data_IF_457149236771
#
_entry.id   IF_457149236771
#
_cell.length_a   1.000
_cell.length_b   1.000
_cell.length_c   1.000
_cell.angle_alpha   90.00
_cell.angle_beta   90.00
_cell.angle_gamma   90.00
#
_symmetry.space_group_name_H-M   'P 1'
#
loop_
_entity.id
_entity.type
_entity.pdbx_description
1 polymer ?
#
# COMPACT_ATOMS: atom_id res chain seq x y z
N UNK A 1 40.84 17.31 -17.86
CA UNK A 1 39.53 16.90 -18.27
C UNK A 1 38.27 17.47 -16.74
N UNK A 2 37.57 18.95 -17.46
CA UNK A 2 36.72 19.05 -16.50
C UNK A 2 35.62 18.20 -16.74
N UNK A 3 35.08 17.62 -15.43
CA UNK A 3 33.60 17.10 -15.37
C UNK A 3 32.69 17.91 -15.57
N UNK A 4 32.20 17.94 -16.28
CA UNK A 4 30.82 18.59 -16.37
C UNK A 4 29.76 18.16 -15.19
N UNK A 5 29.64 18.99 -14.47
CA UNK A 5 28.36 18.90 -13.15
C UNK A 5 27.40 19.28 -14.03
N UNK A 6 26.58 18.15 -14.52
CA UNK A 6 25.28 18.22 -14.89
C UNK A 6 24.25 18.85 -14.08
N UNK A 7 23.78 19.88 -14.59
CA UNK A 7 22.84 20.92 -13.43
C UNK A 7 21.47 19.88 -12.86
N UNK A 8 21.76 19.56 -11.65
CA UNK A 8 20.71 18.70 -10.90
C UNK A 8 19.40 19.44 -11.57
N UNK A 9 18.20 18.95 -12.62
CA UNK A 9 16.83 20.05 -12.61
C UNK A 9 16.46 20.36 -11.20
N UNK A 10 16.69 21.56 -11.37
CA UNK A 10 16.30 22.41 -10.12
C UNK A 10 14.59 22.90 -10.13
N UNK A 11 14.05 22.15 -11.23
CA UNK A 11 12.66 22.27 -11.54
C UNK A 11 11.75 21.80 -10.71
N UNK A 12 11.32 23.11 -9.98
CA UNK A 12 9.80 23.20 -8.88
C UNK A 12 8.83 22.14 -9.78
N UNK A 13 8.43 21.12 -9.06
CA UNK A 13 7.17 20.32 -9.13
C UNK A 13 5.71 21.56 -9.01
N UNK A 14 5.62 21.65 -9.59
CA UNK A 14 3.76 22.07 -9.89
C UNK A 14 2.75 21.86 -10.27
N UNK A 15 1.52 21.27 -9.90
CA UNK A 15 0.67 20.69 -10.75
C UNK A 15 -0.12 20.02 -9.70
N UNK A 16 -1.60 19.77 -10.29
CA UNK A 16 -2.53 19.27 -8.99
C UNK A 16 -1.85 17.88 -8.42
N UNK A 17 -2.03 17.16 -7.02
CA UNK A 17 -1.41 16.53 -6.78
C UNK A 17 -3.08 15.51 -6.14
N UNK A 18 -3.20 14.21 -6.65
CA UNK A 18 -3.79 13.85 -5.55
C UNK A 18 -3.22 12.55 -5.06
N UNK A 19 -3.88 12.46 -3.68
CA UNK A 19 -2.96 11.16 -2.22
C UNK A 19 -4.40 10.91 -2.00
N UNK A 20 -4.27 9.51 -2.47
CA UNK A 20 -5.18 8.65 -1.54
C UNK A 20 -4.59 7.51 -0.99
N UNK A 21 -4.77 7.37 -0.28
CA UNK A 21 -4.69 6.11 0.86
C UNK A 21 -5.58 5.21 0.64
N UNK A 22 -5.48 3.34 0.20
CA UNK A 22 -6.13 2.84 -0.37
C UNK A 22 -6.10 1.48 0.70
N UNK A 23 -6.68 0.60 1.20
CA UNK A 23 -7.23 -0.59 1.88
C UNK A 23 -7.68 -1.17 1.39
N UNK A 24 -6.37 -2.32 1.12
CA UNK A 24 -7.25 -3.71 0.16
C UNK A 24 -7.14 -5.01 0.69
N UNK A 25 -7.88 -5.32 1.19
CA UNK A 25 -7.91 -7.00 1.19
C UNK A 25 -8.26 -8.47 0.22
N UNK A 26 -7.58 -8.76 0.10
CA UNK A 26 -7.27 -9.64 -0.89
C UNK A 26 -6.90 -11.61 -0.91
N UNK A 27 -7.08 -12.43 -1.76
CA UNK A 27 -6.86 -13.58 -1.15
C UNK A 27 -5.55 -14.14 -2.69
N UNK A 28 -4.43 -14.45 -1.82
CA UNK A 28 -3.14 -14.96 -2.82
C UNK A 28 -3.44 -16.37 -2.70
N UNK A 29 -3.13 -17.12 -3.90
CA UNK A 29 -3.36 -18.49 -3.93
C UNK A 29 -2.44 -19.06 -4.86
N UNK A 30 -0.93 -19.81 -4.82
CA UNK A 30 0.08 -20.09 -5.33
C UNK A 30 0.09 -21.51 -5.15
N UNK A 31 -0.29 -21.90 -6.80
CA UNK A 31 -0.08 -23.60 -6.65
C UNK A 31 1.42 -24.23 -7.10
N UNK A 32 1.95 -25.00 -6.63
CA UNK A 32 3.00 -25.89 -7.21
C UNK A 32 2.94 -26.83 -7.91
N UNK A 33 2.98 -27.07 -8.93
CA UNK A 33 3.07 -28.67 -9.65
C UNK A 33 4.51 -29.53 -8.93
N UNK A 34 4.27 -30.99 -9.07
CA UNK A 34 5.14 -31.53 -9.18
C UNK A 34 6.28 -31.62 -10.08
N UNK A 35 6.37 -30.50 -11.40
CA UNK A 35 7.22 -29.93 -12.08
C UNK A 35 8.16 -28.82 -11.91
N UNK A 36 7.67 -27.89 -10.39
CA UNK A 36 7.96 -27.34 -9.83
C UNK A 36 7.47 -25.91 -10.53
N UNK A 37 6.46 -25.90 -11.14
CA UNK A 37 5.92 -24.61 -12.04
C UNK A 37 4.85 -23.79 -11.14
N UNK A 38 4.89 -22.44 -10.57
CA UNK A 38 4.15 -22.06 -9.17
C UNK A 38 3.29 -21.26 -10.54
N UNK A 39 1.72 -21.63 -10.49
CA UNK A 39 0.94 -20.80 -10.79
C UNK A 39 0.32 -20.18 -9.36
N UNK A 40 0.01 -18.51 -10.24
CA UNK A 40 -0.66 -17.92 -8.89
C UNK A 40 -1.76 -17.51 -9.65
N UNK A 41 -2.76 -16.96 -8.66
CA UNK A 41 -3.99 -16.59 -8.59
C UNK A 41 -4.38 -15.03 -7.93
N UNK A 42 -4.78 -14.36 -7.53
CA UNK A 42 -5.14 -12.99 -6.58
C UNK A 42 -6.81 -12.45 -7.30
N UNK A 43 -7.18 -12.66 -6.15
CA UNK A 43 -8.70 -11.91 -6.11
C UNK A 43 -8.70 -10.56 -5.11
N UNK A 44 -9.37 -9.90 -5.56
CA UNK A 44 -9.97 -8.68 -4.51
C UNK A 44 -11.47 -8.84 -4.26
N UNK A 45 -11.18 -9.04 -2.62
CA UNK A 45 -12.32 -9.15 -1.89
C UNK A 45 -13.08 -7.67 -1.32
N UNK A 46 -12.20 -6.89 -1.03
CA UNK A 46 -12.68 -5.57 -0.93
C UNK A 46 -11.68 -4.19 -1.45
N UNK A 47 -11.67 -3.31 -1.88
CA UNK A 47 -11.05 -2.16 -1.64
C UNK A 47 -11.74 -1.22 -1.30
N UNK A 48 -10.86 -0.18 -0.47
CA UNK A 48 -11.50 0.97 0.76
C UNK A 48 -10.35 2.05 0.01
N UNK A 49 -11.29 3.27 -0.48
CA UNK A 49 -10.02 4.28 -1.52
C UNK A 49 -10.86 5.73 -0.77
N UNK A 50 -9.51 6.07 0.37
CA UNK A 50 -9.89 7.48 0.99
C UNK A 50 -9.19 8.67 0.54
N UNK A 51 -9.73 9.53 -0.09
CA UNK A 51 -8.94 10.90 -0.49
C UNK A 51 -8.51 11.71 0.57
N UNK A 52 -6.96 11.80 0.90
CA UNK A 52 -6.01 12.68 1.75
C UNK A 52 -6.22 14.09 1.48
N UNK A 53 -5.55 13.88 -0.32
CA UNK A 53 -5.60 15.56 -0.60
C UNK A 53 -5.48 15.20 -1.91
N UNK A 54 -6.36 16.11 -2.69
CA UNK A 54 -6.65 16.64 -4.12
C UNK A 54 -6.29 18.36 -3.77
N UNK A 55 -5.55 18.89 -4.88
CA UNK A 55 -5.29 20.16 -4.77
C UNK A 55 -3.76 20.43 -5.34
N UNK A 56 -3.88 21.83 -5.93
CA UNK A 56 -2.55 22.20 -6.33
C UNK A 56 -1.76 22.09 -5.69
N UNK A 57 -0.81 21.83 -6.01
CA UNK A 57 0.56 21.08 -4.76
C UNK A 57 2.39 21.51 -5.64
N UNK A 58 2.70 22.56 -5.02
CA UNK A 58 4.15 22.81 -5.17
C UNK A 58 5.34 22.08 -4.19
N UNK A 59 6.47 21.83 -5.03
CA UNK A 59 7.62 21.39 -3.96
C UNK A 59 8.70 21.48 -4.52
N UNK A 60 9.90 22.14 -3.89
CA UNK A 60 10.76 21.75 -4.34
C UNK A 60 11.28 20.48 -4.52
N UNK A 61 12.91 20.08 -4.95
CA UNK A 61 13.51 19.01 -5.41
C UNK A 61 14.44 18.79 -4.25
N UNK A 62 14.13 17.45 -3.09
CA UNK A 62 14.22 17.12 -2.11
C UNK A 62 13.42 17.30 -0.78
N UNK A 63 12.16 18.45 -1.16
CA UNK A 63 11.56 18.88 0.16
C UNK A 63 10.77 17.87 0.17
N UNK A 64 10.83 17.50 1.58
CA UNK A 64 10.01 16.90 2.12
C UNK A 64 8.84 16.71 2.44
N UNK A 65 7.63 16.59 2.07
CA UNK A 65 6.37 16.81 2.45
C UNK A 65 5.09 15.37 3.10
N UNK A 66 4.50 15.55 4.04
CA UNK A 66 4.35 14.74 5.28
C UNK A 66 2.84 14.86 5.36
N UNK A 67 1.68 14.39 4.51
CA UNK A 67 0.49 14.21 4.56
C UNK A 67 -0.17 13.43 6.19
N UNK A 68 -0.37 13.46 7.36
CA UNK A 68 -0.71 12.89 8.09
C UNK A 68 -2.13 12.58 7.94
N UNK A 69 -2.34 10.52 7.90
CA UNK A 69 -3.34 10.05 8.15
C UNK A 69 -3.44 9.28 9.55
N UNK A 70 -4.86 8.84 9.84
CA UNK A 70 -5.36 8.30 10.69
C UNK A 70 -6.66 7.18 9.95
N UNK A 71 -5.86 6.08 10.17
CA UNK A 71 -7.08 5.18 9.78
C UNK A 71 -7.86 4.81 11.13
N UNK A 72 -8.77 5.99 11.28
CA UNK A 72 -9.58 5.35 12.93
C UNK A 72 -10.27 4.14 12.30
N UNK A 73 -10.55 3.04 12.91
CA UNK A 73 -11.17 1.79 13.28
C UNK A 73 -12.00 1.61 12.30
N UNK A 74 -11.55 1.09 10.84
CA UNK A 74 -12.59 0.41 10.14
C UNK A 74 -12.41 -0.81 9.86
N UNK A 75 -12.60 -1.75 11.00
CA UNK A 75 -12.62 -3.53 10.33
C UNK A 75 -12.76 -3.06 9.05
N UNK A 76 -11.89 -4.17 8.23
CA UNK A 76 -12.56 -4.44 6.85
C UNK A 76 -14.12 -4.72 6.90
N UNK A 77 -14.80 -4.76 5.77
CA UNK A 77 -16.40 -4.06 5.87
C UNK A 77 -16.95 -5.83 6.89
N UNK A 78 -17.99 -5.61 7.82
CA UNK A 78 -18.05 -5.98 8.86
C UNK A 78 -17.96 -7.99 8.62
N UNK A 79 -17.78 -8.26 7.25
CA UNK A 79 -17.84 -9.86 7.24
C UNK A 79 -16.30 -10.09 6.84
N UNK A 80 -15.19 -9.44 6.57
CA UNK A 80 -13.77 -9.77 6.52
C UNK A 80 -13.14 -10.92 6.96
N UNK A 81 -12.97 -11.67 5.76
CA UNK A 81 -12.16 -12.38 6.60
C UNK A 81 -10.97 -12.58 7.40
N UNK A 82 -10.36 -12.69 8.89
CA UNK A 82 -9.31 -12.36 9.41
C UNK A 82 -8.12 -13.11 8.78
N UNK A 83 -6.68 -11.99 8.14
CA UNK A 83 -5.74 -12.67 7.87
C UNK A 83 -5.46 -13.39 8.59
N UNK A 84 -4.77 -14.50 7.52
CA UNK A 84 -4.51 -15.92 7.48
C UNK A 84 -3.30 -16.03 6.40
N UNK A 85 -3.00 -17.26 6.57
CA UNK A 85 -1.88 -18.24 5.70
C UNK A 85 -1.69 -19.38 6.28
N UNK A 86 -1.95 -20.56 5.31
CA UNK A 86 -1.90 -21.98 5.13
C UNK A 86 -1.08 -22.42 4.01
N UNK A 87 -0.24 -23.68 4.27
CA UNK A 87 0.24 -24.41 3.15
C UNK A 87 -0.71 -25.84 3.35
N UNK A 88 -0.70 -26.37 2.42
CA UNK A 88 -0.77 -27.65 2.27
C UNK A 88 -0.66 -28.60 1.36
N UNK A 89 -0.61 -30.20 1.47
CA UNK A 89 0.23 -30.61 0.25
C UNK A 89 -0.87 -31.52 0.23
N UNK A 90 -1.21 -31.81 -1.75
CA UNK A 90 -2.45 -32.55 -1.78
C UNK A 90 -1.78 -33.07 -3.51
N UNK A 91 -1.13 -34.01 -3.23
CA UNK A 91 -0.59 -35.21 -4.37
C UNK A 91 -1.26 -34.69 -5.64
N UNK A 92 -0.83 -34.06 -7.02
CA UNK A 92 1.01 -33.72 -7.14
C UNK A 92 1.17 -32.37 -6.64
N UNK A 93 0.29 -31.89 -6.30
CA UNK A 93 0.12 -30.24 -5.93
C UNK A 93 0.32 -29.67 -4.48
N UNK A 94 1.59 -28.67 -4.64
CA UNK A 94 1.75 -28.24 -3.13
C UNK A 94 0.80 -26.23 -3.36
N UNK A 95 -0.07 -26.41 -2.39
CA UNK A 95 -0.46 -25.00 -2.30
C UNK A 95 -0.61 -24.22 -1.14
N UNK A 96 -0.65 -22.84 -1.27
CA UNK A 96 -0.32 -22.11 -0.53
C UNK A 96 -1.34 -20.90 -0.63
N UNK A 97 -1.78 -20.60 0.06
CA UNK A 97 -3.01 -19.76 0.35
C UNK A 97 -2.98 -18.56 1.40
N UNK A 98 -3.08 -17.30 1.15
CA UNK A 98 -3.18 -16.10 2.09
C UNK A 98 -4.83 -15.36 1.87
N UNK A 99 -5.13 -15.19 3.16
CA UNK A 99 -6.27 -13.42 2.99
C UNK A 99 -5.13 -12.20 3.52
N UNK A 100 -4.59 -11.54 3.20
CA UNK A 100 -4.17 -10.02 3.14
C UNK A 100 -4.82 -9.23 3.50
N UNK A 101 -4.12 -8.15 4.09
CA UNK A 101 -4.79 -6.83 4.21
C UNK A 101 -3.87 -5.70 3.68
N UNK A 102 -3.76 -4.93 3.09
CA UNK A 102 -2.51 -3.92 2.83
C UNK A 102 -2.61 -2.51 2.67
N UNK A 103 -2.39 -2.17 3.07
CA UNK A 103 -2.79 -0.41 3.14
C UNK A 103 -1.52 0.72 1.54
N UNK A 104 -2.20 0.84 0.91
CA UNK A 104 -1.31 1.63 0.05
C UNK A 104 -1.24 3.12 -0.10
N UNK A 105 -0.37 3.71 -0.22
CA UNK A 105 -0.42 5.72 -0.71
C UNK A 105 -0.49 5.49 -2.08
N UNK A 106 -1.38 5.76 -2.17
CA UNK A 106 -1.39 5.84 -4.10
C UNK A 106 -0.98 7.68 -4.28
N UNK A 107 -0.05 7.80 -5.28
CA UNK A 107 0.27 9.42 -5.60
C UNK A 107 0.52 9.32 -6.58
N UNK A 108 -0.77 10.53 -7.22
CA UNK A 108 -0.99 11.12 -8.95
C UNK A 108 -0.66 12.45 -8.64
N UNK A 109 0.10 12.83 -10.01
CA UNK A 109 -0.14 13.97 -10.18
C UNK A 109 -0.41 14.07 -12.20
N UNK A 110 -1.64 14.74 -12.29
CA UNK A 110 -2.40 14.39 -13.44
C UNK A 110 -0.96 15.32 -14.51
N UNK A 111 -0.87 14.24 -15.91
CA UNK A 111 0.06 15.18 -16.56
C UNK A 111 1.74 15.00 -16.20
N UNK A 112 1.97 14.48 -15.27
CA UNK A 112 3.32 13.92 -14.48
C UNK A 112 3.68 12.43 -14.47
N UNK A 113 4.51 11.96 -14.97
CA UNK A 113 4.44 10.41 -14.30
C UNK A 113 5.39 10.51 -13.51
N UNK A 114 5.40 9.93 -12.22
CA UNK A 114 5.80 10.14 -11.06
C UNK A 114 6.23 8.38 -11.06
N UNK A 115 7.47 8.40 -10.65
CA UNK A 115 8.32 6.93 -10.02
C UNK A 115 8.53 7.14 -8.79
N UNK A 116 7.66 6.53 -7.98
CA UNK A 116 7.71 6.05 -6.55
C UNK A 116 8.93 5.52 -6.53
N UNK A 117 10.35 5.98 -5.73
CA UNK A 117 11.38 4.79 -4.99
C UNK A 117 10.48 3.94 -4.16
N UNK A 118 9.83 4.49 -3.14
CA UNK A 118 9.90 3.73 -1.91
C UNK A 118 7.97 3.44 -1.64
N UNK A 119 7.30 3.72 -2.52
CA UNK A 119 6.16 3.25 -2.22
C UNK A 119 5.57 1.76 -1.82
N UNK A 120 6.30 1.24 -0.82
CA UNK A 120 5.97 0.09 -0.25
C UNK A 120 4.42 -0.29 0.15
N UNK A 121 3.52 -0.89 -0.25
CA UNK A 121 2.65 -1.45 0.54
C UNK A 121 2.83 -1.70 1.64
N UNK A 122 2.55 -1.21 2.85
CA UNK A 122 2.46 -1.95 4.21
C UNK A 122 1.28 -2.81 4.70
N UNK A 123 1.88 -4.52 4.92
CA UNK A 123 0.94 -5.28 4.65
C UNK A 123 0.74 -5.30 6.33
N UNK A 124 -1.08 -5.12 6.98
CA UNK A 124 -1.81 -5.28 7.77
C UNK A 124 -2.02 -6.31 8.31
N UNK A 125 -1.63 -6.70 9.62
CA UNK A 125 -2.33 -7.96 10.56
C UNK A 125 -3.54 -7.76 10.57
N UNK A 126 -4.86 -7.82 10.08
CA UNK A 126 -5.86 -8.20 10.57
C UNK A 126 -6.42 -8.97 11.71
N UNK A 127 -6.74 -9.14 12.82
CA UNK A 127 -7.34 -10.21 13.64
C UNK A 127 -8.22 -9.66 14.76
N UNK A 128 -9.62 -9.86 14.50
CA UNK A 128 -11.12 -9.54 14.77
C UNK A 128 -10.98 -9.64 16.40
N UNK A 129 -11.86 -8.09 16.86
CA UNK A 129 -11.90 -7.89 18.07
C UNK A 129 -12.46 -9.48 18.37
N UNK A 130 -12.53 -10.06 19.91
CA UNK A 130 -13.25 -11.10 20.45
C UNK A 130 -14.68 -10.03 21.00
N UNK A 131 -15.74 -11.05 20.54
CA UNK A 131 -17.37 -10.71 21.07
C UNK A 131 -17.73 -9.82 22.23
N UNK A 132 -18.40 -8.71 22.26
CA UNK A 132 -18.29 -7.61 23.24
C UNK A 132 -18.69 -8.06 24.57
N UNK A 133 -17.54 -8.10 25.21
CA UNK A 133 -17.22 -8.51 27.14
C UNK A 133 -15.96 -7.58 27.23
N UNK A 134 -15.10 -7.14 26.29
CA UNK A 134 -14.04 -6.32 26.91
C UNK A 134 -13.62 -4.67 26.63
N UNK A 135 -13.89 -3.71 27.31
CA UNK A 135 -13.70 -2.31 26.76
C UNK A 135 -12.24 -2.20 26.48
N UNK A 136 -11.31 -2.50 25.27
CA UNK A 136 -9.91 -2.38 24.85
C UNK A 136 -10.11 -0.47 25.18
N UNK A 137 -8.75 -0.22 25.68
CA UNK A 137 -8.63 1.39 25.15
C UNK A 137 -8.11 1.03 23.14
N UNK A 138 -8.13 2.34 22.77
CA UNK A 138 -8.06 2.59 21.90
C UNK A 138 -6.63 2.74 21.51
N UNK A 139 -5.89 1.55 20.58
CA UNK A 139 -4.87 1.91 20.06
C UNK A 139 -4.84 3.31 18.59
N UNK A 140 -4.95 4.31 18.38
CA UNK A 140 -4.55 4.92 16.91
C UNK A 140 -2.97 4.73 16.73
N UNK A 141 -3.07 3.95 15.24
CA UNK A 141 -2.12 3.93 14.94
C UNK A 141 -1.42 4.83 13.76
N UNK A 142 -0.55 5.93 13.96
CA UNK A 142 0.14 7.02 13.42
C UNK A 142 0.29 6.00 12.36
N UNK A 143 0.13 6.34 11.11
CA UNK A 143 1.01 6.36 9.69
C UNK A 143 1.67 7.43 9.27
N UNK A 144 3.15 7.68 9.07
CA UNK A 144 3.90 8.61 8.19
C UNK A 144 4.48 7.82 6.67
N UNK A 145 3.34 8.46 5.68
CA UNK A 145 4.57 8.59 4.29
C UNK A 145 5.78 9.32 3.85
N UNK A 146 6.65 9.53 3.18
CA UNK A 146 7.19 9.73 2.96
C UNK A 146 7.03 9.74 1.68
N UNK A 147 7.37 11.06 0.38
CA UNK A 147 7.23 10.71 -0.86
C UNK A 147 8.52 11.58 -0.82
N UNK A 148 9.19 11.35 -1.82
CA UNK A 148 10.67 11.70 -2.56
C UNK A 148 10.35 11.70 -3.93
N UNK A 149 10.76 12.64 -4.41
CA UNK A 149 9.99 13.45 -5.85
C UNK A 149 11.63 13.45 -6.43
N UNK A 150 12.03 12.65 -7.83
CA UNK A 150 12.96 12.76 -8.37
C UNK A 150 13.00 13.44 -9.67
N UNK A 151 13.58 14.36 -9.64
CA UNK A 151 13.52 15.50 -11.29
C UNK A 151 14.39 14.36 -12.34
N UNK A 152 13.75 14.42 -13.78
CA UNK A 152 14.81 14.05 -14.91
C UNK A 152 15.73 14.73 -15.38
#
# INVERSE_FOLDING_TARGET
>A
MLRREQPESTAELFGPLELDIVMRGYIDLRICTHQGIWSKSSMDLFSYRHSLYTGPFRAQVGQVHCFPFSVRNREPPANFPPTFQCAFHNEPYDIKMAVKCELIAEVRLPGIKIRAMDAEAKEMKYVPEPAPHSFSQVESLLYKQRVAIQGR
#
